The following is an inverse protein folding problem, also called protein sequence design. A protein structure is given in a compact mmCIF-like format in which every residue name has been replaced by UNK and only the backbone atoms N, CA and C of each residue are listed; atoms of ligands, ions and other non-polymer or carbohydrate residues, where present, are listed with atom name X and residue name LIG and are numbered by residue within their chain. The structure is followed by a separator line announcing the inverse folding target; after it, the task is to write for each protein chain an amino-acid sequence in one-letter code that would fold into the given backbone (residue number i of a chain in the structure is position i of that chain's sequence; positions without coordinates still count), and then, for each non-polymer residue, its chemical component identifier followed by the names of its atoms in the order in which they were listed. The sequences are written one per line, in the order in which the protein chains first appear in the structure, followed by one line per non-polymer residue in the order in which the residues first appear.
data_IF_634682063066
#
_entry.id   IF_634682063066
#
_cell.length_a   1.000
_cell.length_b   1.000
_cell.length_c   1.000
_cell.angle_alpha   90.00
_cell.angle_beta   90.00
_cell.angle_gamma   90.00
#
_symmetry.space_group_name_H-M   'P 1'
#
loop_
_entity.id
_entity.type
_entity.pdbx_description
1 polymer ?
#
# COMPACT_ATOMS: atom_id res chain seq x y z
N UNK A 1 30.93 -2.49 42.38
CA UNK A 1 31.21 -2.82 41.19
C UNK A 1 29.95 -4.10 40.57
N UNK A 2 30.18 -5.26 41.56
CA UNK A 2 28.99 -6.14 41.36
C UNK A 2 27.84 -5.77 41.26
N UNK A 3 27.14 -4.70 41.68
CA UNK A 3 25.43 -4.27 41.27
C UNK A 3 25.57 -3.83 39.67
N UNK A 4 26.58 -3.17 39.52
CA UNK A 4 26.87 -2.48 37.52
C UNK A 4 26.87 -3.97 36.93
N UNK A 5 27.53 -4.94 37.60
CA UNK A 5 27.49 -5.64 36.45
C UNK A 5 26.89 -7.10 36.36
N UNK A 6 25.78 -7.03 37.12
CA UNK A 6 24.42 -7.62 37.28
C UNK A 6 23.32 -6.88 36.62
N UNK A 7 23.46 -5.68 36.69
CA UNK A 7 22.60 -4.87 35.97
C UNK A 7 22.81 -4.71 34.42
N UNK A 8 24.24 -4.83 34.34
CA UNK A 8 24.81 -4.94 32.94
C UNK A 8 24.25 -6.49 32.16
N UNK A 9 24.47 -7.24 32.59
CA UNK A 9 23.86 -8.52 32.39
C UNK A 9 22.63 -8.54 32.20
N UNK A 10 21.61 -8.17 33.59
CA UNK A 10 20.23 -8.32 32.76
C UNK A 10 20.02 -7.46 31.70
N UNK A 11 20.75 -6.28 31.57
CA UNK A 11 20.38 -5.00 30.55
C UNK A 11 20.44 -6.28 29.06
N UNK A 12 21.58 -6.51 28.94
CA UNK A 12 21.77 -7.75 27.80
C UNK A 12 21.08 -8.36 27.83
N UNK A 13 20.83 -9.50 28.59
CA UNK A 13 20.26 -9.99 28.25
C UNK A 13 18.62 -10.33 28.07
N UNK A 14 17.84 -8.85 28.20
CA UNK A 14 16.75 -8.48 27.96
C UNK A 14 17.18 -7.74 26.61
N UNK A 15 17.69 -7.36 26.07
CA UNK A 15 18.44 -7.22 24.40
C UNK A 15 18.25 -8.00 23.76
N UNK A 16 18.91 -9.63 24.26
CA UNK A 16 19.34 -10.80 23.33
C UNK A 16 17.65 -11.34 23.07
N UNK A 17 16.43 -11.20 23.97
CA UNK A 17 15.09 -11.59 23.51
C UNK A 17 14.47 -10.39 22.58
N UNK A 18 14.60 -9.00 22.94
CA UNK A 18 13.68 -8.61 21.56
C UNK A 18 14.28 -9.14 20.35
N UNK A 19 15.27 -8.90 19.98
CA UNK A 19 15.83 -9.32 18.92
C UNK A 19 15.09 -10.02 18.27
N UNK A 20 14.52 -9.56 16.80
CA UNK A 20 13.24 -10.32 16.15
C UNK A 20 13.99 -11.33 15.08
N UNK A 21 13.77 -12.52 15.39
CA UNK A 21 14.02 -13.56 14.46
C UNK A 21 13.68 -13.62 12.97
N UNK A 22 14.39 -13.96 12.12
CA UNK A 22 13.80 -13.77 10.89
C UNK A 22 12.35 -14.54 10.03
N UNK A 23 11.82 -13.50 10.35
CA UNK A 23 10.26 -13.91 9.75
C UNK A 23 10.25 -14.86 9.03
N UNK A 24 10.66 -15.69 8.24
CA UNK A 24 10.21 -16.29 6.92
C UNK A 24 8.78 -16.20 6.87
N UNK A 25 8.72 -15.33 5.63
CA UNK A 25 7.04 -14.78 5.42
C UNK A 25 6.05 -15.54 5.54
N UNK A 26 5.58 -15.82 6.91
CA UNK A 26 4.40 -16.78 7.34
C UNK A 26 2.82 -16.13 6.70
N UNK A 27 2.41 -16.77 5.69
CA UNK A 27 0.92 -16.30 5.35
C UNK A 27 0.32 -17.02 6.51
N UNK A 28 -0.34 -16.33 7.45
CA UNK A 28 -1.32 -16.77 8.91
C UNK A 28 -2.51 -16.80 8.18
N UNK A 29 -3.29 -18.00 8.45
CA UNK A 29 -4.92 -18.08 7.58
C UNK A 29 -5.58 -16.66 8.05
N UNK A 30 -5.06 -16.23 8.80
CA UNK A 30 -5.55 -14.32 9.27
C UNK A 30 -5.15 -13.71 7.87
N UNK A 31 -3.96 -13.70 7.67
CA UNK A 31 -3.74 -12.69 6.68
C UNK A 31 -3.94 -13.73 5.47
N UNK A 32 -4.34 -14.46 4.93
CA UNK A 32 -4.89 -14.93 3.71
C UNK A 32 -6.48 -13.99 3.81
N UNK A 33 -6.92 -14.35 4.47
CA UNK A 33 -8.52 -13.50 4.83
C UNK A 33 -8.44 -12.27 4.76
N UNK A 34 -7.46 -11.43 5.15
CA UNK A 34 -7.09 -10.40 4.81
C UNK A 34 -7.05 -9.75 3.40
N UNK A 35 -6.30 -10.46 3.16
CA UNK A 35 -5.53 -10.02 1.34
C UNK A 35 -6.91 -10.25 0.35
N UNK A 36 -7.88 -11.22 1.06
CA UNK A 36 -8.93 -11.37 0.46
C UNK A 36 -10.22 -10.43 0.23
N UNK A 37 -10.50 -9.52 1.68
CA UNK A 37 -11.01 -8.79 1.71
C UNK A 37 -10.47 -7.41 1.08
N UNK A 38 -8.98 -7.36 1.03
CA UNK A 38 -8.54 -5.85 0.54
C UNK A 38 -8.63 -6.46 -0.70
N UNK A 39 -8.65 -7.06 -1.74
CA UNK A 39 -8.81 -7.49 -2.81
C UNK A 39 -10.31 -7.30 -3.41
N UNK A 40 -11.43 -7.80 -2.40
CA UNK A 40 -12.80 -7.83 -2.61
C UNK A 40 -12.81 -6.02 -2.66
N UNK A 41 -12.35 -5.35 -1.96
CA UNK A 41 -12.85 -3.75 -1.42
C UNK A 41 -11.90 -3.06 -2.42
N UNK A 42 -10.83 -3.90 -3.42
CA UNK A 42 -10.22 -2.64 -4.02
C UNK A 42 -10.63 -3.14 -5.33
N UNK A 43 -11.53 -4.15 -5.94
CA UNK A 43 -12.41 -4.46 -7.20
C UNK A 43 -13.73 -3.82 -6.82
N UNK A 44 -14.25 -3.90 -5.51
CA UNK A 44 -16.11 -2.66 -5.89
C UNK A 44 -15.26 -1.53 -5.61
N UNK A 45 -14.30 -0.68 -5.26
CA UNK A 45 -14.61 0.50 -4.75
C UNK A 45 -13.93 1.19 -6.17
N UNK A 46 -13.32 0.34 -6.80
CA UNK A 46 -12.45 0.98 -8.26
C UNK A 46 -13.08 0.60 -9.25
N UNK A 47 -14.48 -0.62 -8.91
CA UNK A 47 -15.15 -0.61 -10.23
C UNK A 47 -16.45 0.44 -10.36
N UNK A 48 -16.51 0.97 -8.86
CA UNK A 48 -17.50 2.45 -8.79
C UNK A 48 -16.67 3.38 -9.13
N UNK A 49 -15.42 4.12 -8.76
CA UNK A 49 -14.96 4.63 -9.44
C UNK A 49 -14.12 4.65 -10.84
N UNK A 50 -14.16 3.64 -11.71
CA UNK A 50 -14.05 3.59 -12.94
C UNK A 50 -15.76 3.92 -13.59
N UNK A 51 -16.80 3.56 -12.82
CA UNK A 51 -17.84 3.53 -13.64
C UNK A 51 -18.51 5.17 -13.20
N UNK A 52 -17.87 6.48 -12.17
CA UNK A 52 -18.24 7.35 -11.98
C UNK A 52 -17.61 8.28 -13.13
N UNK A 53 -16.53 8.19 -13.31
CA UNK A 53 -15.17 8.71 -13.77
C UNK A 53 -15.09 8.20 -15.45
N UNK A 54 -15.44 7.46 -15.69
CA UNK A 54 -15.79 6.78 -17.22
C UNK A 54 -16.04 7.66 -18.26
N UNK A 55 -16.35 9.27 -18.00
CA UNK A 55 -16.30 10.09 -19.11
C UNK A 55 -15.09 11.08 -18.78
N UNK A 56 -14.46 11.39 -17.29
CA UNK A 56 -13.29 11.61 -17.80
C UNK A 56 -12.19 10.88 -17.96
N UNK A 57 -12.24 9.51 -17.80
CA UNK A 57 -11.08 8.77 -18.71
C UNK A 57 -11.13 8.32 -20.02
N UNK A 58 -12.53 8.76 -20.77
CA UNK A 58 -12.58 8.70 -22.04
C UNK A 58 -12.33 9.93 -22.33
N UNK A 59 -11.83 11.21 -21.46
CA UNK A 59 -12.06 12.12 -22.55
C UNK A 59 -10.47 12.23 -22.38
N UNK A 60 -9.47 11.73 -21.08
CA UNK A 60 -8.09 11.67 -21.46
C UNK A 60 -7.67 10.83 -22.49
N UNK A 61 -8.09 9.83 -23.41
CA UNK A 61 -7.71 9.00 -24.30
C UNK A 61 -8.38 9.79 -25.52
N UNK A 62 -9.59 10.47 -25.02
CA UNK A 62 -9.87 11.22 -26.92
C UNK A 62 -9.07 12.22 -26.96
N UNK A 63 -8.14 12.56 -25.88
CA UNK A 63 -8.37 13.93 -26.18
C UNK A 63 -6.74 14.50 -27.28
N UNK A 64 -6.58 13.83 -28.13
CA UNK A 64 -5.89 14.04 -29.02
C UNK A 64 -6.38 14.04 -30.41
N UNK A 65 -8.24 14.23 -30.66
CA UNK A 65 -8.69 14.86 -31.35
C UNK A 65 -9.40 15.75 -31.76
N UNK A 66 -8.96 16.65 -31.81
CA UNK A 66 -9.18 18.40 -31.78
C UNK A 66 -8.43 19.89 -31.48
N UNK A 67 -7.39 19.98 -32.07
CA UNK A 67 -6.79 21.08 -32.30
C UNK A 67 -6.47 21.12 -33.73
N UNK A 68 -7.59 21.31 -34.55
CA UNK A 68 -7.58 22.10 -35.64
C UNK A 68 -8.71 22.68 -35.74
N UNK A 69 -8.24 23.91 -36.06
CA UNK A 69 -8.79 25.12 -36.75
C UNK A 69 -9.63 25.82 -35.86
N UNK A 70 -9.40 26.83 -35.36
CA UNK A 70 -10.53 28.06 -36.28
C UNK A 70 -9.30 29.55 -35.52
N UNK A 71 -8.57 29.35 -36.74
CA UNK A 71 -7.72 30.38 -37.14
C UNK A 71 -8.50 30.73 -38.38
N UNK A 72 -9.58 32.20 -38.50
CA UNK A 72 -10.17 32.56 -39.89
C UNK A 72 -10.68 33.73 -39.48
N UNK A 73 -9.06 34.57 -39.62
CA UNK A 73 -9.09 36.14 -39.82
C UNK A 73 -9.98 36.26 -40.85
N UNK A 74 -10.99 37.43 -40.34
CA UNK A 74 -11.42 38.56 -41.40
C UNK A 74 -12.82 39.54 -40.96
#
# INVERSE_FOLDING_TARGET
MIIKAIKLTIILFLTFIIIPKEAKAYLDPGSGSYLIQVLVAAVAGGGILLKTQWHKIKNIFNKDKGQEKKDDKK
#
